data_IF_552863337536
#
_entry.id   IF_552863337536
#
_cell.length_a   1.000
_cell.length_b   1.000
_cell.length_c   1.000
_cell.angle_alpha   90.00
_cell.angle_beta   90.00
_cell.angle_gamma   90.00
#
_symmetry.space_group_name_H-M   'P 1'
#
loop_
_entity.id
_entity.type
_entity.pdbx_description
1 polymer ?
#
# COMPACT_ATOMS: atom_id res chain seq x y z
N UNK A 1 7.24 -19.93 10.33
CA UNK A 1 7.43 -21.04 9.21
C UNK A 1 6.91 -20.65 8.18
N UNK A 2 7.00 -21.21 7.14
CA UNK A 2 6.81 -20.92 5.89
C UNK A 2 5.20 -21.60 5.66
N UNK A 3 5.12 -22.56 5.91
CA UNK A 3 3.81 -23.76 5.88
C UNK A 3 2.96 -22.68 7.10
N UNK A 4 3.02 -22.57 8.12
CA UNK A 4 2.19 -21.64 8.96
C UNK A 4 1.78 -20.28 8.61
N UNK A 5 2.35 -19.63 8.26
CA UNK A 5 2.39 -17.77 7.43
C UNK A 5 1.31 -18.78 6.39
N UNK A 6 1.68 -19.45 5.50
CA UNK A 6 0.38 -19.77 4.42
C UNK A 6 -0.75 -20.13 5.16
N UNK A 7 -0.92 -21.00 5.78
CA UNK A 7 -2.07 -21.76 6.26
C UNK A 7 -2.93 -20.39 7.44
N UNK A 8 -2.11 -19.35 8.11
CA UNK A 8 -2.81 -18.20 8.80
C UNK A 8 -3.10 -17.26 7.81
N UNK A 9 -2.95 -17.35 6.26
CA UNK A 9 -2.97 -16.21 5.82
C UNK A 9 -4.23 -16.97 4.68
N UNK A 10 -4.01 -18.10 4.57
CA UNK A 10 -5.64 -18.51 3.73
C UNK A 10 -6.48 -18.84 4.78
N UNK A 11 -6.51 -19.24 5.94
CA UNK A 11 -7.81 -18.89 6.75
C UNK A 11 -8.05 -17.72 7.43
N UNK A 12 -7.37 -16.58 7.03
CA UNK A 12 -8.25 -15.44 6.92
C UNK A 12 -8.44 -14.69 5.40
N UNK A 13 -7.96 -15.44 4.33
CA UNK A 13 -8.44 -14.60 2.53
C UNK A 13 -9.57 -15.68 2.73
N UNK A 14 -9.84 -17.39 3.57
CA UNK A 14 -11.32 -18.06 3.57
C UNK A 14 -12.30 -17.28 4.07
N UNK A 15 -12.42 -16.51 5.36
CA UNK A 15 -13.43 -15.83 5.74
C UNK A 15 -13.93 -14.50 5.10
N UNK A 16 -13.09 -13.94 3.76
CA UNK A 16 -14.03 -13.37 3.08
C UNK A 16 -14.02 -14.06 1.94
N UNK A 17 -15.87 -13.12 1.68
CA UNK A 17 -16.49 -13.13 0.27
C UNK A 17 -15.71 -11.97 -0.53
N UNK A 18 -15.34 -12.44 -1.86
CA UNK A 18 -15.10 -11.45 -3.29
C UNK A 18 -16.61 -10.91 -3.24
N UNK A 19 -15.85 -9.49 -3.16
CA UNK A 19 -17.17 -8.81 -3.55
C UNK A 19 -16.63 -7.40 -4.83
N UNK A 20 -15.76 -7.28 -4.80
CA UNK A 20 -14.77 -5.94 -6.09
C UNK A 20 -14.20 -6.88 -7.16
N UNK A 21 -13.97 -8.12 -7.00
CA UNK A 21 -12.99 -8.25 -8.20
C UNK A 21 -13.50 -7.85 -9.80
N UNK A 22 -12.20 -7.70 -10.65
CA UNK A 22 -10.96 -7.52 -9.94
C UNK A 22 -10.65 -6.02 -9.78
N UNK A 23 -10.32 -6.06 -8.85
CA UNK A 23 -9.51 -5.00 -8.01
C UNK A 23 -8.06 -4.39 -9.03
N UNK A 24 -8.50 -2.98 -9.19
CA UNK A 24 -6.81 -1.85 -9.73
C UNK A 24 -6.14 -1.76 -8.85
N UNK A 25 -6.93 -1.31 -7.86
CA UNK A 25 -5.93 -0.87 -6.31
C UNK A 25 -6.30 -1.21 -5.29
N UNK A 26 -5.76 -1.43 -4.31
CA UNK A 26 -6.25 -1.89 -2.90
C UNK A 26 -5.27 -0.86 -1.42
N UNK A 27 -5.69 -0.40 -0.66
CA UNK A 27 -5.26 0.30 0.50
C UNK A 27 -5.54 -1.10 1.69
N UNK A 28 -4.20 -1.56 2.41
CA UNK A 28 -3.94 -2.54 3.44
C UNK A 28 -3.27 -2.04 4.14
N UNK A 29 -3.56 -2.48 5.30
CA UNK A 29 -2.87 -1.95 6.81
C UNK A 29 -1.04 -3.03 6.29
N UNK A 30 -0.40 -2.00 7.41
CA UNK A 30 1.15 -2.27 7.04
C UNK A 30 1.59 -2.82 8.71
N UNK A 31 1.20 -3.13 9.78
CA UNK A 31 1.24 -3.46 10.92
C UNK A 31 1.41 -5.17 11.16
N UNK A 32 2.13 -5.42 11.92
CA UNK A 32 2.67 -7.23 12.30
C UNK A 32 0.84 -7.79 11.94
N UNK A 33 1.28 -9.12 11.42
CA UNK A 33 0.13 -9.71 10.73
C UNK A 33 -1.06 -9.83 11.82
N UNK A 34 -0.53 -10.64 13.22
CA UNK A 34 -1.48 -10.45 14.55
C UNK A 34 -2.19 -9.49 14.66
N UNK A 35 -2.25 -8.22 14.56
CA UNK A 35 -3.01 -7.22 14.67
C UNK A 35 -3.81 -6.92 13.71
N UNK A 36 -3.28 -7.23 12.22
CA UNK A 36 -4.31 -6.11 11.00
C UNK A 36 -4.31 -7.23 10.05
N UNK A 37 -3.64 -9.00 9.72
CA UNK A 37 -3.79 -9.85 9.15
C UNK A 37 -5.43 -9.86 8.64
N UNK A 38 -6.04 -10.36 9.47
CA UNK A 38 -7.61 -10.59 8.99
C UNK A 38 -8.43 -9.38 8.32
N UNK A 39 -7.49 -8.12 8.40
CA UNK A 39 -8.31 -6.80 8.05
C UNK A 39 -7.59 -6.66 6.68
N UNK A 40 -6.50 -6.79 6.15
CA UNK A 40 -5.43 -6.86 4.94
C UNK A 40 -6.60 -8.34 4.04
N UNK A 41 -6.75 -8.81 4.36
CA UNK A 41 -7.47 -9.97 3.70
C UNK A 41 -8.87 -9.80 2.90
N UNK A 42 -9.23 -8.40 3.50
CA UNK A 42 -10.66 -7.95 3.12
C UNK A 42 -9.93 -7.12 1.22
N UNK A 43 -9.00 -6.77 1.73
CA UNK A 43 -7.96 -6.15 0.55
C UNK A 43 -7.67 -7.38 -0.57
N UNK A 44 -7.13 -8.15 0.20
CA UNK A 44 -6.18 -8.81 -1.28
C UNK A 44 -7.20 -10.32 -1.15
N UNK A 45 -8.40 -10.37 -1.24
CA UNK A 45 -9.38 -11.41 -1.53
C UNK A 45 -9.77 -11.02 -2.57
N UNK A 46 -9.81 -9.36 -2.64
CA UNK A 46 -10.33 -8.85 -4.05
C UNK A 46 -9.19 -8.49 -5.46
N UNK A 47 -8.28 -9.05 -5.24
CA UNK A 47 -7.32 -9.14 -6.46
C UNK A 47 -7.75 -10.58 -7.17
N UNK A 48 -7.55 -10.52 -8.18
CA UNK A 48 -8.20 -11.45 -9.51
C UNK A 48 -6.44 -11.99 -10.07
N UNK A 49 -5.98 -13.31 -9.47
CA UNK A 49 -4.74 -13.53 -9.76
C UNK A 49 -4.96 -14.17 -11.57
N UNK A 50 -5.82 -13.99 -11.91
CA UNK A 50 -5.90 -14.83 -13.82
C UNK A 50 -6.17 -13.19 -14.42
N UNK A 51 -6.26 -12.49 -13.99
CA UNK A 51 -5.61 -10.97 -14.39
C UNK A 51 -4.50 -10.29 -14.00
N UNK A 52 -4.42 -10.13 -12.87
CA UNK A 52 -3.39 -9.13 -12.39
C UNK A 52 -1.45 -9.66 -12.50
N UNK A 53 -0.92 -9.18 -13.55
CA UNK A 53 0.61 -9.79 -14.13
C UNK A 53 1.57 -9.05 -13.52
N UNK A 54 1.13 -7.46 -13.01
CA UNK A 54 1.97 -6.54 -11.87
C UNK A 54 1.54 -6.14 -11.08
N UNK A 55 2.54 -5.75 -9.88
CA UNK A 55 1.91 -5.62 -8.76
C UNK A 55 2.89 -4.59 -8.09
N UNK A 56 2.24 -3.06 -8.14
CA UNK A 56 3.02 -1.91 -7.63
C UNK A 56 2.65 -1.75 -6.49
N UNK A 57 3.51 -1.96 -5.49
CA UNK A 57 3.57 -1.60 -3.74
C UNK A 57 4.00 -0.24 -3.14
N UNK A 58 3.20 0.50 -3.15
CA UNK A 58 3.57 1.63 -2.35
C UNK A 58 3.99 1.80 -0.65
N UNK A 59 4.98 1.66 -0.12
CA UNK A 59 5.10 1.98 1.20
C UNK A 59 5.50 2.93 1.77
N UNK A 60 5.57 3.73 2.74
CA UNK A 60 5.88 4.89 3.55
C UNK A 60 7.07 4.36 3.71
N UNK A 61 8.12 5.80 4.29
CA UNK A 61 9.32 5.50 4.73
C UNK A 61 8.88 5.95 5.90
N UNK A 62 9.61 5.18 6.87
CA UNK A 62 9.28 5.28 7.93
C UNK A 62 10.67 5.72 8.94
N UNK A 63 11.91 5.11 8.42
CA UNK A 63 12.90 5.50 8.85
C UNK A 63 14.18 6.39 8.22
N UNK A 64 13.87 6.64 7.16
CA UNK A 64 14.78 7.79 6.49
C UNK A 64 14.28 8.74 6.10
N UNK A 65 14.70 10.02 6.12
CA UNK A 65 14.32 10.93 5.14
C UNK A 65 14.37 10.96 3.60
N UNK A 66 13.07 11.48 3.34
CA UNK A 66 12.88 10.93 2.10
C UNK A 66 11.78 11.97 0.92
N UNK A 67 12.49 12.82 0.40
CA UNK A 67 11.22 13.95 -0.14
C UNK A 67 10.28 13.88 -1.90
N UNK A 68 11.22 12.27 -1.52
CA UNK A 68 10.79 11.82 -3.40
C UNK A 68 10.52 10.04 -2.86
N UNK A 69 10.19 9.77 -4.17
CA UNK A 69 9.81 8.05 -4.02
C UNK A 69 11.61 7.42 -4.62
N UNK A 70 11.56 6.26 -4.31
CA UNK A 70 12.32 5.69 -3.59
C UNK A 70 12.22 4.06 -4.44
N UNK A 71 13.33 3.56 -5.34
CA UNK A 71 13.59 2.22 -6.11
C UNK A 71 14.63 1.54 -4.92
N UNK A 72 14.11 0.00 -5.71
CA UNK A 72 15.25 -0.87 -4.78
C UNK A 72 16.02 -0.94 -5.61
N UNK A 73 17.66 -1.52 -5.51
CA UNK A 73 18.50 -1.73 -5.89
C UNK A 73 18.70 -2.88 -5.82
N UNK A 74 18.12 -3.83 -5.77
CA UNK A 74 17.67 -5.74 -6.01
C UNK A 74 17.04 -5.76 -7.07
N UNK A 75 17.01 -7.40 -7.64
CA UNK A 75 16.24 -7.85 -8.52
C UNK A 75 15.17 -8.76 -7.57
N UNK A 76 15.23 -9.44 -6.75
CA UNK A 76 14.71 -10.21 -6.06
C UNK A 76 14.06 -9.55 -4.60
N UNK A 77 12.79 -10.02 -3.86
CA UNK A 77 12.43 -9.60 -2.47
C UNK A 77 12.29 -11.19 -2.21
N UNK A 78 12.44 -12.04 -0.82
CA UNK A 78 12.45 -13.31 -0.45
C UNK A 78 10.89 -12.90 0.49
N UNK A 79 10.11 -14.14 0.49
CA UNK A 79 9.31 -14.33 1.44
C UNK A 79 9.05 -15.80 1.69
N UNK A 80 8.71 -15.99 2.77
CA UNK A 80 8.95 -17.01 3.59
C UNK A 80 8.22 -18.10 2.71
N UNK A 81 7.22 -17.72 1.95
CA UNK A 81 6.36 -18.58 0.52
C UNK A 81 7.16 -18.91 -0.18
N UNK A 82 7.22 -18.18 -0.57
CA UNK A 82 8.64 -17.81 -2.21
C UNK A 82 8.92 -16.74 -3.03
N UNK A 83 10.54 -16.47 -3.39
CA UNK A 83 10.81 -15.16 -3.50
C UNK A 83 10.02 -14.16 -5.04
N UNK A 84 9.71 -13.22 -5.04
CA UNK A 84 8.88 -12.23 -5.96
C UNK A 84 9.69 -11.40 -6.73
N UNK A 85 10.14 -11.43 -7.87
CA UNK A 85 10.76 -11.02 -8.57
C UNK A 85 10.20 -9.47 -9.32
N UNK A 86 11.28 -8.83 -9.37
CA UNK A 86 11.03 -7.18 -9.55
C UNK A 86 11.25 -6.83 -10.98
N UNK A 87 9.97 -6.23 -11.30
CA UNK A 87 9.56 -6.13 -12.70
C UNK A 87 10.85 -4.52 -13.19
N UNK A 88 12.12 -5.37 -14.54
CA UNK A 88 13.05 -4.52 -14.42
C UNK A 88 12.54 -4.17 -15.48
N UNK A 89 11.48 -4.17 -16.72
CA UNK A 89 11.17 -3.61 -17.59
C UNK A 89 10.35 -2.01 -16.91
N UNK A 90 9.78 -1.98 -16.01
CA UNK A 90 9.00 -1.17 -15.40
C UNK A 90 10.12 -0.18 -14.12
N UNK A 91 10.74 -0.68 -13.79
CA UNK A 91 11.69 -0.17 -12.80
C UNK A 91 12.72 0.95 -13.95
N UNK A 92 13.31 0.22 -15.29
CA UNK A 92 13.68 0.85 -16.10
C UNK A 92 13.27 2.37 -16.32
N UNK A 93 11.65 2.27 -16.84
CA UNK A 93 10.83 3.38 -17.16
C UNK A 93 10.84 3.99 -15.99
N UNK A 94 10.57 3.58 -15.11
CA UNK A 94 11.00 4.64 -14.12
C UNK A 94 11.50 5.31 -13.34
N UNK A 95 12.65 4.67 -13.61
CA UNK A 95 14.03 5.31 -13.15
C UNK A 95 14.12 6.10 -14.29
N UNK A 96 14.66 5.93 -15.84
CA UNK A 96 14.54 7.00 -16.64
C UNK A 96 13.94 8.06 -16.28
N UNK A 97 13.19 8.26 -15.54
CA UNK A 97 12.45 9.43 -15.37
C UNK A 97 13.24 11.00 -14.37
N UNK A 98 14.31 9.77 -13.83
CA UNK A 98 15.14 11.09 -13.36
C UNK A 98 14.03 11.62 -11.70
N UNK A 99 12.81 10.85 -11.21
CA UNK A 99 11.92 11.23 -10.64
C UNK A 99 12.85 10.43 -9.36
N UNK A 100 12.84 9.05 -9.29
CA UNK A 100 13.34 8.41 -8.40
C UNK A 100 14.85 8.59 -7.88
N UNK A 101 14.82 8.05 -6.05
CA UNK A 101 16.33 7.70 -6.03
C UNK A 101 16.48 6.46 -5.49
N UNK A 102 17.92 5.80 -5.67
CA UNK A 102 17.88 4.16 -5.34
C UNK A 102 18.08 4.03 -3.64
N UNK A 103 17.37 3.27 -2.91
CA UNK A 103 17.45 2.86 -1.72
C UNK A 103 18.80 1.99 -1.91
N UNK A 104 19.12 2.10 -0.95
CA UNK A 104 20.57 0.72 -0.11
C UNK A 104 19.50 0.08 0.18
N UNK A 105 20.93 -1.39 0.24
CA UNK A 105 20.05 -2.44 0.25
C UNK A 105 19.71 -2.25 2.24
N UNK A 106 20.81 -1.77 3.12
CA UNK A 106 20.30 -1.26 4.35
C UNK A 106 18.55 -0.44 4.35
N UNK A 107 18.53 0.11 3.77
CA UNK A 107 17.15 1.20 3.45
C UNK A 107 16.20 0.43 3.40
N UNK A 108 16.44 -0.49 2.28
CA UNK A 108 15.43 -1.60 1.95
C UNK A 108 14.73 -2.10 3.14
N UNK A 109 16.45 -3.38 3.59
CA UNK A 109 16.02 -4.26 3.99
C UNK A 109 15.42 -3.84 5.51
N UNK A 110 15.50 -2.70 6.32
CA UNK A 110 14.77 -1.65 7.27
C UNK A 110 13.36 -1.49 7.51
N UNK A 111 12.93 -1.27 5.95
CA UNK A 111 12.28 -1.00 6.02
C UNK A 111 10.37 -1.82 5.87
N UNK A 112 9.53 -1.63 6.63
CA UNK A 112 8.61 -2.86 6.66
C UNK A 112 7.16 -2.79 5.70
N UNK A 113 7.44 -1.68 5.35
CA UNK A 113 5.88 -0.79 5.05
C UNK A 113 5.74 -1.35 3.49
N UNK A 114 6.63 -1.82 2.77
CA UNK A 114 6.14 -2.58 1.55
C UNK A 114 6.36 -4.32 1.77
N UNK A 115 7.52 -4.59 3.34
CA UNK A 115 7.84 -5.72 3.34
C UNK A 115 6.33 -6.62 3.92
N UNK A 116 5.65 -5.99 4.51
CA UNK A 116 4.12 -6.28 4.99
C UNK A 116 3.12 -6.99 3.98
N UNK A 117 3.33 -6.41 2.42
CA UNK A 117 2.72 -6.75 1.45
C UNK A 117 3.09 -7.91 1.30
N UNK A 118 4.29 -8.08 0.70
CA UNK A 118 5.12 -9.59 -0.07
C UNK A 118 4.46 -10.87 0.61
N UNK A 119 4.00 -11.59 1.50
CA UNK A 119 3.57 -12.60 1.42
C UNK A 119 1.98 -12.64 1.59
N UNK A 120 1.25 -11.67 1.93
CA UNK A 120 -0.32 -11.73 1.14
C UNK A 120 0.21 -11.18 -0.23
N UNK A 121 0.63 -10.92 -1.15
CA UNK A 121 0.91 -10.91 -2.73
C UNK A 121 1.01 -11.95 -2.81
N UNK A 122 2.27 -12.65 -2.49
CA UNK A 122 2.39 -13.97 -3.06
C UNK A 122 1.48 -15.01 -2.34
N UNK A 123 0.81 -14.83 -1.58
CA UNK A 123 -0.72 -15.97 -1.15
C UNK A 123 -1.48 -15.47 -1.97
N UNK A 124 -1.65 -14.56 -2.53
CA UNK A 124 -3.06 -14.01 -3.31
C UNK A 124 -2.78 -14.65 -4.74
N UNK A 125 -1.65 -14.20 -5.02
CA UNK A 125 -0.93 -14.63 -6.33
C UNK A 125 -0.76 -16.28 -6.80
N UNK A 126 -0.70 -17.03 -5.79
CA UNK A 126 0.14 -18.41 -5.60
C UNK A 126 -0.21 -19.76 -6.60
N UNK A 127 -1.81 -19.20 -7.40
CA UNK A 127 -1.88 -20.07 -8.49
C UNK A 127 -1.15 -19.68 -9.79
N UNK A 128 -0.92 -18.50 -9.62
CA UNK A 128 0.18 -17.78 -11.34
C UNK A 128 1.22 -17.50 -10.54
N UNK A 129 2.37 -18.16 -9.88
CA UNK A 129 3.26 -17.67 -8.67
C UNK A 129 4.44 -17.27 -9.90
N UNK A 130 4.24 -18.00 -10.96
CA UNK A 130 6.22 -17.32 -11.85
C UNK A 130 5.09 -16.76 -13.27
N UNK A 131 3.94 -16.08 -13.08
CA UNK A 131 3.20 -15.38 -13.99
C UNK A 131 3.49 -14.11 -13.81
N UNK A 132 3.57 -13.40 -12.50
CA UNK A 132 3.44 -12.34 -11.94
C UNK A 132 5.25 -11.51 -11.41
N UNK A 133 5.32 -10.08 -11.68
CA UNK A 133 6.32 -9.02 -10.84
C UNK A 133 5.85 -8.51 -9.99
N UNK A 134 6.74 -8.08 -9.40
CA UNK A 134 6.44 -7.00 -8.04
C UNK A 134 7.12 -5.10 -8.71
N UNK A 135 6.66 -4.25 -8.18
CA UNK A 135 7.25 -3.19 -8.69
C UNK A 135 7.10 -2.03 -7.10
N UNK A 136 8.06 -2.66 -6.20
CA UNK A 136 8.10 -1.83 -4.84
C UNK A 136 8.41 -0.38 -5.13
N UNK A 137 7.89 0.03 -4.20
CA UNK A 137 8.31 2.05 -4.12
C UNK A 137 8.23 2.30 -3.23
N UNK A 138 9.30 3.17 -2.35
CA UNK A 138 9.35 3.60 -1.15
C UNK A 138 8.80 5.36 -1.37
N UNK A 139 8.05 5.66 -0.67
CA UNK A 139 7.28 6.83 -1.00
C UNK A 139 7.49 7.64 0.64
N UNK A 140 8.50 8.53 -0.17
CA UNK A 140 8.91 9.53 1.05
C UNK A 140 7.82 10.69 1.37
N UNK A 141 8.23 11.71 1.82
CA UNK A 141 7.09 12.81 2.60
C UNK A 141 6.52 13.64 1.63
N UNK A 142 6.11 13.65 0.04
CA UNK A 142 6.34 14.72 -0.81
C UNK A 142 5.13 15.71 -0.48
N UNK A 143 5.58 16.34 -1.42
CA UNK A 143 5.00 17.99 -1.59
C UNK A 143 3.43 18.25 -2.09
N UNK A 144 2.57 18.38 -1.91
CA UNK A 144 1.53 18.57 -2.79
C UNK A 144 1.84 18.21 -4.49
N UNK A 145 2.76 19.78 -4.95
CA UNK A 145 3.16 19.07 -6.59
C UNK A 145 3.82 17.88 -6.75
N UNK A 146 4.53 17.32 -5.98
CA UNK A 146 5.07 16.10 -5.98
C UNK A 146 4.32 15.09 -5.75
N UNK A 147 3.17 14.95 -5.34
CA UNK A 147 1.96 13.91 -5.35
C UNK A 147 1.63 14.21 -6.37
N UNK A 148 0.92 15.55 -7.38
CA UNK A 148 0.78 15.71 -8.38
C UNK A 148 1.28 15.06 -9.33
N UNK A 149 2.62 15.52 -9.36
CA UNK A 149 3.61 14.71 -10.45
C UNK A 149 3.84 12.93 -10.36
N UNK A 150 3.66 12.43 -9.15
CA UNK A 150 4.18 11.21 -9.50
C UNK A 150 2.98 10.73 -9.41
N UNK A 151 1.57 11.02 -8.94
CA UNK A 151 0.29 10.78 -9.27
C UNK A 151 0.00 10.58 -11.09
N UNK A 152 0.70 11.85 -11.61
CA UNK A 152 0.20 11.84 -12.93
C UNK A 152 1.29 10.81 -14.07
N UNK A 153 2.45 10.62 -13.42
CA UNK A 153 3.11 9.38 -13.85
C UNK A 153 2.91 8.06 -13.78
N UNK A 154 2.05 7.52 -12.52
CA UNK A 154 1.84 6.26 -12.46
C UNK A 154 0.12 6.00 -13.10
N UNK A 155 -0.24 6.95 -13.27
CA UNK A 155 -1.93 7.11 -14.08
C UNK A 155 -1.75 6.11 -15.23
N UNK A 156 -0.67 6.12 -15.68
CA UNK A 156 -0.76 5.32 -17.43
C UNK A 156 -0.49 3.59 -17.00
N UNK A 157 -0.03 3.26 -15.89
CA UNK A 157 0.20 2.24 -15.18
C UNK A 157 -1.35 1.76 -14.37
N UNK A 158 -1.56 2.78 -13.49
CA UNK A 158 -3.35 2.36 -13.35
C UNK A 158 -4.09 2.08 -14.72
N UNK A 159 -4.14 2.79 -15.49
CA UNK A 159 -4.81 2.29 -16.68
C UNK A 159 -4.68 1.04 -17.40
N UNK A 160 -3.51 0.32 -16.83
CA UNK A 160 -3.38 -0.95 -18.10
C UNK A 160 -4.14 -2.55 -16.79
N UNK A 161 -4.95 -2.73 -17.51
CA UNK A 161 -5.89 -3.89 -16.33
C UNK A 161 -4.93 -4.91 -16.30
N UNK A 162 -3.91 -5.39 -16.46
CA UNK A 162 -2.82 -5.97 -15.98
C UNK A 162 -2.06 -5.75 -14.46
N UNK A 163 -2.29 -4.17 -13.80
CA UNK A 163 -1.35 -3.61 -13.05
C UNK A 163 -2.47 -3.92 -11.91
N UNK A 164 -1.62 -3.96 -10.72
CA UNK A 164 -2.32 -3.72 -9.35
C UNK A 164 -1.73 -3.31 -8.02
N UNK A 165 -2.44 -1.70 -7.71
CA UNK A 165 -1.60 -1.01 -7.26
C UNK A 165 -1.86 -1.44 -5.39
N UNK A 166 -1.13 -1.86 -4.59
CA UNK A 166 -1.18 -2.13 -3.30
C UNK A 166 -0.53 -0.66 -2.54
N UNK A 167 -1.18 -0.16 -2.10
CA UNK A 167 -0.93 1.22 -1.53
C UNK A 167 -0.93 1.13 -0.07
N UNK A 168 -0.09 1.12 0.36
CA UNK A 168 0.27 0.83 2.48
C UNK A 168 -0.21 1.72 2.98
N UNK A 169 -1.25 1.73 4.26
CA UNK A 169 -1.69 2.19 5.05
C UNK A 169 -1.74 1.95 6.27
N UNK A 170 -1.51 2.17 7.23
CA UNK A 170 -2.08 2.10 8.82
C UNK A 170 -3.08 3.11 8.52
N UNK A 171 -3.85 3.61 9.61
CA UNK A 171 -4.97 4.47 9.64
C UNK A 171 -4.15 5.19 11.38
N UNK A 172 -5.56 5.81 11.63
CA UNK A 172 -5.55 6.35 13.28
C UNK A 172 -4.28 5.94 13.97
N UNK A 173 -3.44 6.18 14.49
CA UNK A 173 -2.56 6.02 15.62
C UNK A 173 -2.32 6.78 17.46
N UNK A 174 -3.89 6.44 17.80
CA UNK A 174 -4.10 6.90 18.77
C UNK A 174 -3.13 6.67 20.27
N UNK A 175 -3.12 7.83 21.05
CA UNK A 175 -2.47 7.35 22.00
C UNK A 175 -1.04 8.54 22.75
N UNK A 176 -1.05 8.72 23.59
CA UNK A 176 0.19 9.22 23.93
C UNK A 176 1.21 9.27 23.49
N UNK A 177 1.57 7.85 23.35
CA UNK A 177 2.92 7.21 22.67
C UNK A 177 3.49 7.97 21.14
N UNK A 178 1.71 8.22 20.45
CA UNK A 178 2.22 9.16 19.15
C UNK A 178 1.85 10.43 19.34
N UNK A 179 1.72 10.90 20.24
CA UNK A 179 1.13 12.59 20.57
C UNK A 179 -0.02 12.93 19.42
N UNK A 180 -0.79 11.89 20.01
CA UNK A 180 -2.27 12.12 19.18
C UNK A 180 -3.49 11.56 19.49
N UNK A 181 -4.11 12.44 20.21
CA UNK A 181 -4.96 12.09 21.27
C UNK A 181 -6.11 12.61 21.05
N UNK A 182 -6.80 13.22 20.00
CA UNK A 182 -8.04 13.37 19.34
C UNK A 182 -9.17 12.66 19.95
N UNK A 183 -10.15 13.62 20.36
CA UNK A 183 -11.29 12.71 20.83
C UNK A 183 -12.39 13.74 20.58
N UNK A 184 -13.62 13.20 19.54
CA UNK A 184 -14.77 13.93 19.59
C UNK A 184 -15.94 13.48 20.40
N UNK A 185 -16.61 13.75 21.86
CA UNK A 185 -16.85 13.11 22.18
C UNK A 185 -18.13 12.83 22.03
N UNK A 186 -18.51 13.72 21.24
CA UNK A 186 -20.36 13.62 20.38
C UNK A 186 -20.46 12.05 19.73
N UNK A 187 -18.92 11.51 19.51
CA UNK A 187 -18.99 10.30 19.29
C UNK A 187 -19.58 9.29 19.78
N UNK A 188 -19.48 9.60 21.26
CA UNK A 188 -19.62 8.05 22.51
C UNK A 188 -18.12 7.96 22.77
N UNK A 189 -17.99 6.17 22.90
CA UNK A 189 -16.27 6.14 22.89
C UNK A 189 -15.69 6.56 22.33
N UNK A 190 -14.38 6.39 22.83
CA UNK A 190 -13.41 6.65 22.50
C UNK A 190 -13.10 5.93 20.47
N UNK A 191 -13.18 4.32 20.81
CA UNK A 191 -13.14 3.89 19.90
C UNK A 191 -14.18 4.25 18.41
N UNK A 192 -15.61 4.67 18.86
CA UNK A 192 -16.23 5.00 17.89
C UNK A 192 -15.77 6.44 17.09
N UNK A 193 -14.86 7.73 17.83
CA UNK A 193 -14.24 8.95 17.73
C UNK A 193 -12.72 8.43 16.68
N UNK A 194 -12.22 7.27 16.53
CA UNK A 194 -11.21 7.23 15.63
C UNK A 194 -11.94 6.18 14.43
N UNK A 195 -12.87 5.32 14.66
CA UNK A 195 -13.40 4.74 13.79
C UNK A 195 -14.60 6.19 12.63
N UNK A 196 -14.50 7.02 13.11
CA UNK A 196 -15.53 7.93 12.50
C UNK A 196 -13.93 8.63 11.97
N UNK A 197 -13.32 9.05 12.38
CA UNK A 197 -12.25 10.12 11.83
C UNK A 197 -11.48 8.84 10.35
N UNK A 198 -11.50 7.58 10.90
CA UNK A 198 -10.87 6.60 9.80
C UNK A 198 -11.75 6.44 8.79
N UNK A 199 -13.32 6.70 8.78
CA UNK A 199 -14.41 6.69 7.58
C UNK A 199 -14.16 7.93 6.96
N UNK A 200 -14.11 9.09 7.66
CA UNK A 200 -14.18 10.48 6.82
C UNK A 200 -12.90 10.36 5.99
N UNK A 201 -11.64 9.84 6.58
CA UNK A 201 -10.43 9.84 5.52
C UNK A 201 -10.79 8.93 4.60
N UNK A 202 -10.88 7.73 4.68
CA UNK A 202 -11.74 6.85 3.69
C UNK A 202 -12.75 7.72 2.15
N UNK A 203 -13.81 8.18 2.93
CA UNK A 203 -14.86 8.81 2.54
C UNK A 203 -14.33 10.12 1.54
N UNK A 204 -12.94 10.98 2.01
CA UNK A 204 -12.30 11.53 1.29
C UNK A 204 -11.33 11.15 0.23
N UNK A 205 -10.88 9.59 0.56
CA UNK A 205 -10.51 9.08 -0.52
C UNK A 205 -11.30 9.07 -2.00
N UNK A 206 -12.54 8.32 -1.89
CA UNK A 206 -13.91 8.04 -2.32
C UNK A 206 -14.46 9.49 -3.23
N UNK A 207 -14.38 10.08 -2.62
CA UNK A 207 -15.31 11.56 -2.58
C UNK A 207 -14.05 12.51 -3.69
N UNK A 208 -12.27 11.96 -3.50
CA UNK A 208 -11.93 13.10 -4.56
C UNK A 208 -11.78 12.10 -6.02
N UNK A 209 -12.41 10.75 -5.98
CA UNK A 209 -12.44 10.04 -7.19
C UNK A 209 -13.57 10.56 -7.80
N UNK A 210 -14.60 11.49 -7.37
CA UNK A 210 -15.60 11.95 -8.07
C UNK A 210 -15.68 13.22 -8.54
N UNK A 211 -14.72 14.58 -7.56
CA UNK A 211 -14.48 15.34 -7.87
C UNK A 211 -13.40 16.06 -7.37
N UNK A 212 -12.09 16.61 -8.17
CA UNK A 212 -10.78 16.84 -8.15
C UNK A 212 -10.10 17.93 -7.29
N UNK A 213 -11.58 18.79 -6.85
CA UNK A 213 -10.93 20.10 -5.33
C UNK A 213 -11.32 19.88 -4.51
N UNK A 214 -10.89 19.48 -2.96
CA UNK A 214 -9.72 19.82 -1.49
C UNK A 214 -9.77 19.11 -1.30
N UNK A 215 -9.30 19.36 -0.07
CA UNK A 215 -8.31 18.71 1.26
C UNK A 215 -6.96 18.68 1.18
N UNK A 216 -6.30 20.01 1.40
CA UNK A 216 -4.89 19.85 2.44
C UNK A 216 -5.55 19.78 3.95
N UNK A 217 -4.67 19.45 4.70
CA UNK A 217 -4.58 19.23 6.44
C UNK A 217 -4.15 17.90 6.71
N UNK A 218 -3.88 16.79 7.02
CA UNK A 218 -3.58 15.85 8.06
C UNK A 218 -2.28 15.33 8.13
N UNK A 219 -1.34 16.49 8.17
CA UNK A 219 -0.06 16.40 8.18
C UNK A 219 0.63 15.19 9.42
N UNK A 220 -0.22 14.84 10.20
CA UNK A 220 -0.26 14.40 10.98
C UNK A 220 -0.75 12.64 11.88
N UNK A 221 -1.70 12.06 10.82
CA UNK A 221 -2.93 11.56 11.18
C UNK A 221 -2.50 10.17 10.12
N UNK A 222 -1.97 10.46 8.84
CA UNK A 222 -1.75 9.30 7.96
C UNK A 222 -0.35 9.45 7.13
N UNK A 223 -0.01 8.67 7.23
CA UNK A 223 1.45 8.49 6.47
C UNK A 223 1.47 8.72 4.86
N UNK A 224 1.73 9.92 4.70
CA UNK A 224 1.24 10.03 3.06
C UNK A 224 -0.03 10.11 2.50
N UNK A 225 -0.22 11.67 1.76
CA UNK A 225 -0.88 11.72 0.79
C UNK A 225 -1.08 11.79 -0.44
N UNK A 226 -0.03 10.99 -0.95
CA UNK A 226 -0.10 10.17 -2.38
C UNK A 226 -0.47 8.93 -2.47
N UNK A 227 -0.75 8.24 -1.38
CA UNK A 227 -1.30 6.88 -1.15
C UNK A 227 -2.63 6.98 -1.38
N UNK A 228 -3.86 8.15 -1.31
CA UNK A 228 -5.02 8.61 -1.52
C UNK A 228 -5.24 9.27 -2.92
N UNK A 229 -3.95 9.70 -3.57
CA UNK A 229 -4.43 9.84 -4.64
C UNK A 229 -4.26 9.09 -5.94
N UNK A 230 -4.23 8.38 -5.59
CA UNK A 230 -3.59 7.14 -6.57
C UNK A 230 -5.29 6.31 -6.96
N UNK A 231 -6.18 7.16 -6.46
CA UNK A 231 -7.67 5.98 -7.32
C UNK A 231 -8.54 7.31 -8.30
N UNK A 232 -7.75 8.41 -8.50
CA UNK A 232 -7.59 9.59 -9.47
C UNK A 232 -7.55 9.53 -10.60
N UNK A 233 -7.18 8.57 -11.21
CA UNK A 233 -6.55 8.38 -12.62
C UNK A 233 -7.02 7.03 -12.96
#
# INVERSE_FOLDING_TARGET
>A
TGPQLNAQLEGWLSQVQSTKRPARAIIAPHAGYTYCGSCAAHAYKQVDPSITRRIFILGPSHHVPLSRCALSSVDIYRTPLYDLRIDQKIYGELWKTGMFERMSLQTDEDEHSIEMHLPYTAKAMESHKDEFTIIPVLVGALSESKEQEFGKLFSKYLADPSNLFVVSSDFCHWGQRFRYSYYDESQGEIYRSIEHLDKMVSLSVYIKSSNLNRVCHTKGIYTNTLIYKFQLC
#
